data_IF_684191857430
#
_entry.id   IF_684191857430
#
_cell.length_a   1.000
_cell.length_b   1.000
_cell.length_c   1.000
_cell.angle_alpha   90.00
_cell.angle_beta   90.00
_cell.angle_gamma   90.00
#
_symmetry.space_group_name_H-M   'P 1'
#
loop_
_entity.id
_entity.type
_entity.pdbx_description
1 polymer ?
#
# COMPACT_ATOMS: atom_id res chain seq x y z
N UNK A 1 10.59 -23.79 21.05
CA UNK A 1 9.60 -22.50 21.16
C UNK A 1 10.52 -22.06 21.48
N UNK A 2 11.53 -20.85 20.41
CA UNK A 2 11.56 -19.52 21.30
C UNK A 2 11.77 -18.91 20.01
N UNK A 3 11.11 -17.51 19.83
CA UNK A 3 11.79 -16.35 18.50
C UNK A 3 10.70 -15.62 18.64
N UNK A 4 8.90 -15.81 18.62
CA UNK A 4 8.54 -14.95 18.15
C UNK A 4 8.13 -13.78 18.96
N UNK A 5 8.79 -13.30 20.36
CA UNK A 5 8.34 -12.89 21.24
C UNK A 5 9.64 -11.52 21.08
N UNK A 6 10.99 -11.73 20.38
CA UNK A 6 12.04 -10.89 20.63
C UNK A 6 11.54 -10.13 19.28
N UNK A 7 11.10 -10.41 17.85
CA UNK A 7 10.97 -9.74 17.38
C UNK A 7 9.68 -8.57 17.28
N UNK A 8 9.23 -8.57 18.81
CA UNK A 8 8.31 -7.33 19.18
C UNK A 8 9.06 -6.55 19.80
N UNK A 9 10.14 -6.80 20.52
CA UNK A 9 10.60 -5.55 21.29
C UNK A 9 11.35 -5.14 20.30
N UNK A 10 11.90 -4.42 19.35
CA UNK A 10 13.24 -3.45 18.29
C UNK A 10 12.17 -2.63 17.94
N UNK A 11 10.69 -2.50 17.68
CA UNK A 11 9.74 -1.23 17.01
C UNK A 11 8.80 -0.71 17.72
N UNK A 12 9.42 0.17 18.84
CA UNK A 12 8.69 1.14 19.61
C UNK A 12 8.86 2.49 19.38
N UNK A 13 8.52 3.18 18.65
CA UNK A 13 8.40 4.89 18.76
C UNK A 13 7.62 5.34 17.68
N UNK A 14 7.32 4.96 16.75
CA UNK A 14 6.28 5.18 15.65
C UNK A 14 5.36 4.79 14.63
N UNK A 15 5.29 3.21 15.00
CA UNK A 15 4.43 2.07 14.63
C UNK A 15 3.07 2.66 14.47
N UNK A 16 2.31 2.96 13.43
CA UNK A 16 0.87 3.09 13.13
C UNK A 16 0.82 1.68 13.18
N UNK A 17 0.06 0.77 13.89
CA UNK A 17 -0.40 -0.51 13.81
C UNK A 17 -1.28 -0.86 12.11
N UNK A 18 -0.61 -1.50 11.52
CA UNK A 18 -1.37 -1.91 10.09
C UNK A 18 -2.74 -2.69 10.31
N UNK A 19 -3.62 -2.20 9.46
CA UNK A 19 -4.97 -2.29 9.46
C UNK A 19 -5.01 -3.95 8.63
N UNK A 20 -5.24 -5.18 8.88
CA UNK A 20 -5.42 -6.26 7.85
C UNK A 20 -6.87 -6.56 7.84
N UNK A 21 -7.48 -7.25 7.00
CA UNK A 21 -9.23 -7.57 6.82
C UNK A 21 -9.24 -9.09 7.48
N UNK A 22 -7.95 -9.59 7.75
CA UNK A 22 -7.75 -11.25 8.42
C UNK A 22 -6.57 -11.34 8.18
N UNK A 23 -6.10 -12.28 8.92
CA UNK A 23 -4.96 -12.84 9.55
C UNK A 23 -4.93 -13.35 8.02
N UNK A 24 -5.82 -13.74 6.71
CA UNK A 24 -4.79 -14.70 5.92
C UNK A 24 -4.38 -13.47 4.78
N UNK A 25 -4.88 -12.16 4.86
CA UNK A 25 -4.31 -11.21 4.25
C UNK A 25 -2.79 -10.47 4.84
N UNK A 26 -2.77 -10.39 6.11
CA UNK A 26 -1.89 -10.42 6.90
C UNK A 26 -0.86 -11.38 6.40
N UNK A 27 -0.73 -12.30 6.59
CA UNK A 27 0.18 -13.50 6.00
C UNK A 27 0.69 -13.32 5.02
N UNK A 28 -0.64 -13.67 4.25
CA UNK A 28 -0.22 -12.87 2.45
C UNK A 28 0.79 -11.93 2.25
N UNK A 29 0.64 -10.65 2.78
CA UNK A 29 1.26 -9.26 2.49
C UNK A 29 2.97 -10.00 2.94
N UNK A 30 3.32 -10.30 4.43
CA UNK A 30 4.39 -10.34 5.18
C UNK A 30 5.22 -11.66 3.98
N UNK A 31 4.64 -12.76 3.84
CA UNK A 31 5.38 -13.61 2.79
C UNK A 31 5.45 -13.06 1.60
N UNK A 32 4.13 -12.22 0.68
CA UNK A 32 4.86 -12.04 -0.80
C UNK A 32 5.80 -10.56 -0.76
N UNK A 33 5.97 -9.92 0.53
CA UNK A 33 6.99 -9.30 0.41
C UNK A 33 8.47 -9.34 0.50
N UNK A 34 8.44 -10.39 1.29
CA UNK A 34 9.58 -10.88 1.42
C UNK A 34 10.07 -11.82 0.44
N UNK A 35 9.25 -12.08 -0.71
CA UNK A 35 9.23 -12.59 -1.93
C UNK A 35 9.85 -11.53 -3.09
N UNK A 36 9.35 -10.56 -2.43
CA UNK A 36 9.74 -9.04 -3.79
C UNK A 36 10.57 -8.79 -3.90
N UNK A 37 11.46 -8.15 -5.29
CA UNK A 37 12.76 -7.41 -5.91
C UNK A 37 12.84 -6.32 -4.69
N UNK A 38 11.75 -5.75 -4.53
CA UNK A 38 12.13 -4.20 -3.29
C UNK A 38 11.00 -4.47 -2.85
N UNK A 39 11.06 -3.57 -1.36
CA UNK A 39 10.36 -3.15 -0.58
C UNK A 39 9.96 -1.92 -0.66
N UNK A 40 10.30 -1.04 -1.53
CA UNK A 40 9.90 0.33 -1.47
C UNK A 40 7.65 0.67 -1.43
N UNK A 41 7.55 1.71 -1.13
CA UNK A 41 6.28 2.14 -1.09
C UNK A 41 5.23 1.44 -2.33
N UNK A 42 5.91 1.83 -3.88
CA UNK A 42 5.12 0.94 -4.56
C UNK A 42 4.92 -0.34 -4.43
N UNK A 43 5.42 -1.24 -4.19
CA UNK A 43 5.91 -2.50 -3.53
C UNK A 43 4.87 -3.09 -2.52
N UNK A 44 4.95 -2.38 -1.31
CA UNK A 44 4.14 -2.28 -0.45
C UNK A 44 2.75 -2.19 -0.75
N UNK A 45 2.44 -1.04 -1.31
CA UNK A 45 0.87 -0.78 -1.49
C UNK A 45 0.22 -1.58 -2.28
N UNK A 46 0.95 -1.97 -3.40
CA UNK A 46 0.53 -3.73 -4.28
C UNK A 46 0.52 -4.56 -3.88
N UNK A 47 0.98 -5.39 -3.00
CA UNK A 47 1.60 -6.30 -2.70
C UNK A 47 0.29 -6.55 -1.02
N UNK A 48 0.42 -5.51 -0.57
CA UNK A 48 -1.00 -4.74 0.35
C UNK A 48 -2.61 -5.46 -0.11
N UNK A 49 -2.78 -4.58 -1.07
CA UNK A 49 -4.01 -4.30 -2.03
C UNK A 49 -4.35 -5.58 -2.30
N UNK A 50 -3.30 -6.27 -3.21
CA UNK A 50 -3.13 -7.59 -3.42
C UNK A 50 -3.92 -8.55 -2.57
N UNK A 51 -3.50 -8.02 -1.21
CA UNK A 51 -3.41 -9.39 0.04
C UNK A 51 -4.98 -8.77 0.61
N UNK A 52 -6.04 -8.14 0.26
CA UNK A 52 -7.36 -8.33 0.72
C UNK A 52 -8.08 -8.98 0.32
N UNK A 53 -8.54 -9.40 -1.13
CA UNK A 53 -9.89 -10.60 -1.71
C UNK A 53 -8.51 -11.87 -1.52
N UNK A 54 -9.87 -12.93 -1.18
CA UNK A 54 -9.09 -14.18 -1.16
C UNK A 54 -8.51 -14.74 -2.90
N UNK A 55 -9.67 -14.32 -4.14
CA UNK A 55 -9.53 -14.37 -4.92
C UNK A 55 -8.05 -13.66 -5.53
N UNK A 56 -8.04 -12.62 -5.54
CA UNK A 56 -6.42 -11.94 -5.97
C UNK A 56 -5.45 -12.76 -4.93
N UNK A 57 -5.34 -13.43 -3.80
CA UNK A 57 -4.35 -14.25 -3.19
C UNK A 57 -4.36 -15.21 -3.78
N UNK A 58 -5.14 -16.04 -4.16
CA UNK A 58 -5.13 -17.41 -5.11
C UNK A 58 -4.72 -17.14 -6.48
N UNK A 59 -5.15 -16.34 -7.27
CA UNK A 59 -4.31 -16.02 -8.64
C UNK A 59 -3.46 -15.01 -8.95
N UNK A 60 -2.96 -14.44 -8.22
CA UNK A 60 -1.61 -13.69 -7.87
C UNK A 60 -0.43 -13.20 -8.74
N UNK A 61 -0.07 -14.91 -8.73
CA UNK A 61 0.71 -14.91 -10.44
C UNK A 61 0.08 -14.80 -11.60
N UNK A 62 -1.53 -14.70 -11.67
CA UNK A 62 -2.16 -14.52 -12.94
C UNK A 62 -2.31 -12.83 -12.97
N UNK A 63 -1.83 -11.87 -12.08
CA UNK A 63 -2.36 -10.67 -11.52
C UNK A 63 -0.79 -10.16 -11.79
N UNK A 64 0.36 -10.24 -10.77
CA UNK A 64 1.40 -9.53 -10.78
C UNK A 64 2.77 -10.55 -11.16
N UNK A 65 3.98 -10.25 -11.83
CA UNK A 65 4.78 -10.92 -12.17
C UNK A 65 5.52 -10.28 -11.65
N UNK A 66 6.38 -11.39 -10.06
CA UNK A 66 7.30 -11.25 -8.91
C UNK A 66 8.81 -10.71 -9.39
N UNK A 67 9.29 -11.75 -10.72
CA UNK A 67 10.25 -11.67 -11.32
C UNK A 67 10.24 -10.21 -12.34
N UNK A 68 9.66 -10.35 -13.27
CA UNK A 68 9.74 -8.85 -14.07
C UNK A 68 9.64 -7.61 -13.80
N UNK A 69 8.16 -7.50 -12.41
CA UNK A 69 7.96 -6.65 -11.90
C UNK A 69 6.96 -6.27 -13.14
N UNK A 70 5.97 -6.58 -13.60
CA UNK A 70 4.99 -6.39 -14.67
C UNK A 70 3.70 -7.04 -14.12
N UNK A 71 2.71 -5.68 -14.43
CA UNK A 71 1.03 -6.25 -13.87
C UNK A 71 0.94 -7.04 -15.32
N UNK A 72 -0.30 -8.05 -14.96
CA UNK A 72 -0.62 -8.48 -16.23
C UNK A 72 -2.67 -8.24 -16.12
N UNK A 73 -2.75 -7.46 -17.47
CA UNK A 73 -3.95 -6.72 -17.53
C UNK A 73 -5.01 -7.77 -18.02
N UNK A 74 -4.63 -8.86 -18.37
CA UNK A 74 -5.45 -9.85 -18.84
C UNK A 74 -5.92 -10.44 -17.73
N UNK A 75 -5.74 -10.48 -16.31
CA UNK A 75 -6.60 -10.81 -15.20
C UNK A 75 -7.44 -10.36 -14.75
N UNK A 76 -8.15 -9.26 -15.39
CA UNK A 76 -8.87 -7.94 -15.30
C UNK A 76 -10.34 -8.89 -16.10
N UNK A 77 -10.51 -9.80 -16.82
CA UNK A 77 -10.94 -10.55 -17.96
C UNK A 77 -11.27 -12.26 -17.53
N UNK A 78 -10.53 -12.25 -16.43
CA UNK A 78 -10.37 -14.06 -15.65
C UNK A 78 -11.69 -14.14 -15.66
N UNK A 79 -12.29 -15.13 -15.39
CA UNK A 79 -13.61 -16.27 -14.94
C UNK A 79 -13.38 -16.28 -12.69
N UNK A 80 -12.28 -15.72 -12.76
CA UNK A 80 -12.26 -16.31 -11.55
C UNK A 80 -13.04 -14.70 -10.86
N UNK A 81 -12.83 -13.59 -11.66
CA UNK A 81 -13.10 -12.06 -11.42
C UNK A 81 -14.08 -11.93 -10.52
N UNK A 82 -14.45 -11.57 -9.52
CA UNK A 82 -15.75 -10.72 -8.50
C UNK A 82 -15.64 -9.34 -9.25
N UNK A 83 -16.59 -8.84 -8.10
CA UNK A 83 -16.98 -7.14 -8.74
C UNK A 83 -16.37 -6.72 -6.96
N UNK A 84 -15.84 -7.78 -6.38
CA UNK A 84 -14.80 -6.68 -5.75
C UNK A 84 -13.49 -7.34 -6.02
N UNK A 85 -13.45 -8.47 -6.30
CA UNK A 85 -11.57 -8.22 -6.63
C UNK A 85 -11.03 -7.72 -7.84
N UNK A 86 -12.23 -7.60 -8.97
CA UNK A 86 -11.28 -6.44 -9.92
C UNK A 86 -11.50 -5.07 -9.75
N UNK A 87 -12.20 -4.29 -8.37
CA UNK A 87 -12.07 -3.19 -7.74
C UNK A 87 -10.55 -3.19 -6.64
N UNK A 88 -10.22 -4.35 -6.15
CA UNK A 88 -8.90 -4.74 -5.38
C UNK A 88 -8.05 -4.41 -6.90
N UNK A 89 -7.83 -5.33 -7.62
CA UNK A 89 -7.00 -5.12 -8.78
C UNK A 89 -6.50 -3.87 -9.70
N UNK A 90 -7.52 -3.26 -9.78
CA UNK A 90 -7.54 -1.45 -10.66
C UNK A 90 -6.60 -1.02 -9.45
N UNK A 91 -7.39 -0.92 -7.69
CA UNK A 91 -6.84 0.16 -7.27
C UNK A 91 -5.32 -0.40 -6.94
N UNK A 92 -4.75 -1.89 -6.91
CA UNK A 92 -3.49 -2.16 -6.76
C UNK A 92 -2.51 -1.86 -8.09
N UNK A 93 -3.47 -1.91 -9.15
CA UNK A 93 -2.67 -1.50 -10.69
C UNK A 93 -2.32 0.29 -10.54
N UNK A 94 -3.21 1.34 -9.90
CA UNK A 94 -3.42 2.59 -9.65
C UNK A 94 -2.02 2.65 -9.15
N UNK A 95 -2.16 2.50 -7.88
CA UNK A 95 -0.96 2.61 -7.07
C UNK A 95 0.27 2.05 -7.15
N UNK A 96 0.60 1.17 -8.03
CA UNK A 96 1.84 0.51 -8.67
C UNK A 96 2.25 1.24 -9.74
N UNK A 97 1.49 1.60 -10.26
CA UNK A 97 1.60 2.58 -11.82
C UNK A 97 1.67 3.79 -12.41
N UNK A 98 0.81 4.49 -11.34
CA UNK A 98 0.46 5.81 -11.50
C UNK A 98 -0.69 5.52 -12.77
N UNK A 99 -0.84 4.80 -13.48
CA UNK A 99 -1.76 4.79 -14.36
C UNK A 99 -2.88 4.17 -14.19
N UNK A 100 -3.80 3.65 -15.52
CA UNK A 100 -4.79 2.66 -15.56
C UNK A 100 -4.72 1.46 -16.50
N UNK A 101 -4.05 0.97 -15.85
CA UNK A 101 -3.53 -0.47 -16.37
C UNK A 101 -4.53 -1.41 -17.36
N UNK A 102 -4.29 -1.64 -18.46
CA UNK A 102 -5.52 -2.43 -19.46
C UNK A 102 -6.67 -1.64 -20.17
N UNK A 103 -6.43 -0.09 -19.85
CA UNK A 103 -7.14 0.70 -20.93
C UNK A 103 -6.60 0.90 -22.01
N UNK A 104 -5.44 0.31 -22.81
CA UNK A 104 -4.77 0.25 -23.95
C UNK A 104 -4.72 -0.97 -24.62
N UNK A 105 -5.94 -1.77 -23.43
CA UNK A 105 -5.79 -3.48 -24.67
C UNK A 105 -7.27 -3.58 -25.05
N UNK A 106 -7.77 -2.36 -24.73
CA UNK A 106 -9.08 -1.91 -25.93
C UNK A 106 -8.95 -1.18 -27.34
N UNK A 107 -9.68 -1.40 -28.48
CA UNK A 107 -9.45 -0.72 -29.43
C UNK A 107 -10.35 0.46 -29.62
N UNK A 108 -11.57 0.25 -29.07
CA UNK A 108 -12.97 0.78 -29.20
C UNK A 108 -12.44 1.98 -28.37
N UNK A 109 -12.86 3.71 -28.21
CA UNK A 109 -12.85 4.33 -27.55
C UNK A 109 -13.87 4.41 -26.23
N UNK A 110 -14.97 3.97 -26.60
CA UNK A 110 -15.86 3.83 -25.52
C UNK A 110 -15.21 2.78 -24.73
N UNK A 111 -14.77 1.66 -25.43
CA UNK A 111 -14.78 0.74 -24.41
C UNK A 111 -13.40 0.64 -23.43
N UNK A 112 -12.42 1.68 -24.13
CA UNK A 112 -10.94 2.59 -23.11
C UNK A 112 -11.75 3.54 -22.02
N UNK A 113 -12.82 4.10 -22.31
CA UNK A 113 -13.64 4.90 -21.51
C UNK A 113 -14.18 4.20 -20.43
N UNK A 114 -14.36 3.14 -20.71
CA UNK A 114 -15.60 2.16 -20.16
C UNK A 114 -14.13 1.15 -19.01
N UNK A 115 -12.91 0.97 -19.25
CA UNK A 115 -11.92 0.96 -18.19
C UNK A 115 -11.47 1.82 -17.39
N UNK A 116 -11.40 2.65 -18.20
CA UNK A 116 -10.51 3.78 -17.49
C UNK A 116 -11.91 4.52 -16.54
N UNK A 117 -12.93 4.29 -16.49
CA UNK A 117 -13.86 4.86 -15.74
C UNK A 117 -13.77 3.62 -13.94
N UNK A 118 -13.75 2.56 -14.48
CA UNK A 118 -13.61 1.72 -13.27
C UNK A 118 -12.24 1.75 -12.40
N UNK A 119 -11.58 2.91 -13.25
CA UNK A 119 -10.25 3.42 -11.80
C UNK A 119 -10.51 4.65 -10.93
N UNK A 120 -11.87 4.91 -11.27
CA UNK A 120 -12.37 5.94 -10.27
C UNK A 120 -12.70 5.81 -9.22
N UNK A 121 -12.71 6.83 -7.92
CA UNK A 121 -12.52 6.62 -6.70
C UNK A 121 -13.99 6.18 -6.48
N UNK A 122 -15.02 6.00 -6.94
CA UNK A 122 -16.48 6.22 -6.87
C UNK A 122 -17.01 4.62 -7.63
N UNK A 123 -16.20 3.94 -8.29
CA UNK A 123 -16.32 2.41 -8.78
C UNK A 123 -15.11 1.88 -7.77
N UNK A 124 -14.14 2.00 -7.27
CA UNK A 124 -13.29 1.36 -6.64
C UNK A 124 -13.55 1.20 -5.05
N UNK A 125 -14.29 2.59 -4.40
CA UNK A 125 -14.84 2.68 -2.95
C UNK A 125 -15.96 1.96 -2.83
N UNK A 126 -17.00 1.69 -3.65
CA UNK A 126 -18.21 1.16 -3.62
C UNK A 126 -18.24 -0.35 -3.66
N UNK A 127 -17.64 -0.56 -2.12
CA UNK A 127 -17.02 -2.22 -1.63
C UNK A 127 -17.03 -1.78 -0.40
N UNK A 128 -17.24 -3.06 0.54
CA UNK A 128 -16.77 -2.96 1.79
C UNK A 128 -15.17 -3.40 2.25
N UNK A 129 -14.18 -2.86 1.48
CA UNK A 129 -12.88 -2.78 1.61
C UNK A 129 -12.43 -1.27 1.34
N UNK A 130 -12.86 0.13 1.69
CA UNK A 130 -12.87 1.05 2.00
C UNK A 130 -12.23 1.85 3.46
N UNK A 131 -11.39 0.91 4.03
CA UNK A 131 -10.74 0.61 4.78
C UNK A 131 -9.28 0.40 5.23
N UNK A 132 -9.12 -0.89 4.28
CA UNK A 132 -7.86 -1.45 4.29
C UNK A 132 -7.14 -0.84 2.69
N UNK A 133 -8.34 -0.39 1.42
CA UNK A 133 -7.84 0.66 0.39
C UNK A 133 -7.44 1.99 1.02
N UNK A 134 -7.78 2.50 1.96
CA UNK A 134 -7.17 3.45 2.65
C UNK A 134 -5.78 3.29 3.54
N UNK A 135 -5.65 2.30 3.96
CA UNK A 135 -4.35 1.77 4.60
C UNK A 135 -3.54 1.49 3.40
N UNK A 136 -3.75 0.70 2.43
CA UNK A 136 -2.99 0.36 1.10
C UNK A 136 -2.47 1.89 0.41
N UNK A 137 -3.45 2.94 0.69
CA UNK A 137 -2.77 4.16 0.33
C UNK A 137 -1.96 5.02 0.75
N UNK A 138 -2.44 4.52 2.48
CA UNK A 138 -1.15 5.52 3.29
C UNK A 138 0.36 4.63 2.98
N UNK A 139 0.48 3.36 2.48
CA UNK A 139 1.73 2.14 2.44
C UNK A 139 2.26 3.42 1.18
N UNK A 140 1.66 3.90 -0.01
CA UNK A 140 2.29 4.39 -0.97
C UNK A 140 2.63 5.83 -1.06
N UNK A 141 1.75 6.46 0.02
CA UNK A 141 1.71 7.61 0.01
C UNK A 141 2.62 8.06 2.11
N UNK A 142 3.25 7.57 1.72
CA UNK A 142 4.05 7.15 3.91
C UNK A 142 4.34 9.20 4.37
N UNK A 143 4.69 9.97 3.14
CA UNK A 143 4.97 11.18 3.46
C UNK A 143 4.09 12.22 3.48
N UNK A 144 2.74 11.74 3.26
CA UNK A 144 1.53 12.50 3.37
C UNK A 144 0.63 12.00 4.34
N UNK A 145 0.76 10.74 5.08
CA UNK A 145 -0.40 10.11 5.70
C UNK A 145 0.71 10.42 7.42
N UNK A 146 1.34 10.67 7.76
CA UNK A 146 1.68 10.90 8.39
C UNK A 146 1.42 12.34 9.27
N UNK A 147 1.29 12.02 11.08
CA UNK A 147 0.78 13.24 11.79
C UNK A 147 1.94 14.10 11.27
N UNK A 148 1.31 15.12 11.30
CA UNK A 148 1.90 16.75 11.41
C UNK A 148 2.04 16.83 12.47
N UNK A 149 3.68 17.08 12.91
CA UNK A 149 4.21 17.62 14.57
C UNK A 149 3.54 19.26 14.54
N UNK A 150 3.07 18.67 15.69
CA UNK A 150 2.07 20.25 16.16
C UNK A 150 2.69 21.22 16.63
N UNK A 151 1.99 22.68 16.05
CA UNK A 151 2.92 23.53 16.40
C UNK A 151 3.66 23.96 17.75
N UNK A 152 2.96 23.05 18.78
CA UNK A 152 3.72 23.32 19.98
C UNK A 152 4.87 22.20 19.94
N UNK A 153 4.73 21.11 19.13
CA UNK A 153 5.77 19.99 19.12
C UNK A 153 7.02 20.57 18.35
N UNK A 154 6.83 21.18 17.49
CA UNK A 154 7.58 21.91 16.94
C UNK A 154 8.46 22.88 17.58
N UNK A 155 7.85 24.07 18.43
CA UNK A 155 8.32 25.16 19.20
C UNK A 155 9.29 24.56 20.12
N UNK A 156 8.86 23.22 20.87
CA UNK A 156 9.57 22.68 21.82
C UNK A 156 10.86 22.01 21.83
N UNK A 157 10.63 21.43 20.18
CA UNK A 157 12.04 20.87 19.64
C UNK A 157 13.04 22.38 19.26
N UNK A 158 12.56 23.53 19.08
CA UNK A 158 13.42 24.42 18.22
C UNK A 158 14.01 25.30 19.51
N UNK A 159 13.33 25.32 20.96
CA UNK A 159 13.52 25.62 22.41
C UNK A 159 15.06 24.67 22.44
N UNK A 160 14.75 23.06 22.70
CA UNK A 160 15.65 22.65 23.00
C UNK A 160 17.00 22.37 22.10
N UNK A 161 16.80 22.83 21.20
CA UNK A 161 18.25 22.61 19.86
C UNK A 161 18.83 24.26 20.67
N UNK A 162 17.65 25.10 20.90
CA UNK A 162 18.50 26.78 21.13
C UNK A 162 19.20 26.45 22.82
N UNK A 163 19.09 25.82 23.56
CA UNK A 163 19.34 25.57 25.17
C UNK A 163 20.65 24.78 24.96
N UNK A 164 20.70 23.57 24.37
CA UNK A 164 21.79 22.95 23.65
C UNK A 164 23.08 23.67 22.96
N UNK A 165 22.72 24.39 21.91
CA UNK A 165 23.33 25.06 22.02
C UNK A 165 24.40 26.52 22.22
N UNK A 166 23.48 26.53 23.67
CA UNK A 166 23.58 27.51 24.03
C UNK A 166 24.99 27.31 25.32
N UNK A 167 24.68 26.04 25.99
CA UNK A 167 25.60 24.79 26.90
C UNK A 167 26.62 24.75 25.95
N UNK A 168 26.82 24.84 24.57
CA UNK A 168 27.95 24.14 24.58
C UNK A 168 29.85 25.08 24.41
N UNK A 169 28.75 26.59 24.28
CA UNK A 169 29.46 27.96 24.32
C UNK A 169 30.28 28.22 25.66
N UNK A 170 30.01 27.63 26.49
CA UNK A 170 30.94 28.15 27.64
C UNK A 170 31.71 26.96 28.54
N UNK A 171 32.33 25.71 27.71
CA UNK A 171 33.73 25.84 28.02
C UNK A 171 34.67 25.90 27.50
N UNK A 172 35.61 27.69 27.98
CA UNK A 172 36.87 27.90 27.61
C UNK A 172 37.17 28.72 29.15
#
# INVERSE_FOLDING_TARGET
MNNTALRAGAQSANNTHMVFANEKHERFYYEKLEQARYQDCYHKALIYILGISEDTRNHFSQIYDMKSGCVKTECLHQGWQTSGSVKVVRLAFNLYTDGTPGVDDYKRKDEQIGECRGYSVSDIFCCGYALYFWQGIQLRYPEYCRKQRSIEEILAEMERKRAENSTDGNEE
#
